data_IF_653030862092
#
_entry.id   IF_653030862092
#
_cell.length_a   1.000
_cell.length_b   1.000
_cell.length_c   1.000
_cell.angle_alpha   90.00
_cell.angle_beta   90.00
_cell.angle_gamma   90.00
#
_symmetry.space_group_name_H-M   'P 1'
#
loop_
_entity.id
_entity.type
_entity.pdbx_description
1 polymer ?
#
# COMPACT_ATOMS: atom_id res chain seq x y z
N UNK A 1 -12.27 8.72 -43.05
CA UNK A 1 -11.70 7.59 -41.84
C UNK A 1 -11.33 8.19 -40.41
N UNK A 2 -12.37 9.34 -40.08
CA UNK A 2 -12.61 9.99 -38.36
C UNK A 2 -13.15 10.03 -37.88
N UNK A 3 -14.14 9.16 -38.25
CA UNK A 3 -15.51 8.76 -37.47
C UNK A 3 -15.32 7.98 -36.12
N UNK A 4 -14.74 7.23 -35.53
CA UNK A 4 -14.79 6.01 -34.36
C UNK A 4 -13.75 6.95 -33.43
N UNK A 5 -13.31 7.77 -33.00
CA UNK A 5 -12.53 8.40 -32.09
C UNK A 5 -13.43 9.24 -30.76
N UNK A 6 -14.39 9.76 -31.38
CA UNK A 6 -14.98 10.72 -30.64
C UNK A 6 -15.98 9.83 -29.50
N UNK A 7 -16.03 8.55 -29.68
CA UNK A 7 -17.22 8.06 -28.71
C UNK A 7 -16.51 7.23 -27.65
N UNK A 8 -15.23 7.12 -27.29
CA UNK A 8 -14.36 6.30 -26.28
C UNK A 8 -13.88 7.54 -25.00
N UNK A 9 -13.95 9.02 -25.18
CA UNK A 9 -13.73 9.60 -23.94
C UNK A 9 -14.99 9.25 -23.06
N UNK A 10 -16.02 8.43 -22.65
CA UNK A 10 -17.37 8.58 -22.53
C UNK A 10 -17.95 7.96 -21.38
N UNK A 11 -16.58 7.37 -20.31
CA UNK A 11 -16.98 6.57 -19.26
C UNK A 11 -15.94 7.01 -18.21
N UNK A 12 -14.99 7.73 -17.72
CA UNK A 12 -14.69 7.65 -16.27
C UNK A 12 -15.73 8.17 -15.35
N UNK A 13 -16.76 7.16 -15.15
CA UNK A 13 -17.43 6.98 -14.00
C UNK A 13 -16.37 6.10 -12.98
N UNK A 14 -16.26 7.41 -12.34
CA UNK A 14 -15.42 7.04 -10.85
C UNK A 14 -16.07 6.51 -9.76
N UNK A 15 -17.10 5.57 -10.26
CA UNK A 15 -18.19 4.77 -9.33
C UNK A 15 -16.26 3.82 -7.89
N UNK A 16 -16.32 4.83 -7.33
CA UNK A 16 -15.90 4.93 -6.04
C UNK A 16 -16.95 4.24 -4.94
N UNK A 17 -17.35 3.30 -5.09
CA UNK A 17 -18.10 2.45 -3.74
C UNK A 17 -17.12 1.59 -2.88
N UNK A 18 -15.81 2.03 -2.67
CA UNK A 18 -15.47 1.97 -1.58
C UNK A 18 -15.34 3.17 -0.37
N UNK A 19 -15.48 2.89 1.05
CA UNK A 19 -14.97 3.85 1.82
C UNK A 19 -13.41 4.03 1.58
N UNK A 20 -12.69 4.79 0.34
CA UNK A 20 -11.51 5.30 0.90
C UNK A 20 -11.27 6.25 2.30
N UNK A 21 -10.64 5.53 3.13
CA UNK A 21 -10.30 6.61 3.58
C UNK A 21 -9.89 7.45 2.97
N UNK A 22 -10.19 9.29 3.66
CA UNK A 22 -9.72 10.17 2.70
C UNK A 22 -8.73 10.55 3.57
N UNK A 23 -7.53 10.39 3.63
CA UNK A 23 -6.06 10.23 4.13
C UNK A 23 -5.77 11.70 3.48
N UNK A 24 -5.79 12.51 4.28
CA UNK A 24 -5.06 13.68 3.45
C UNK A 24 -3.66 13.50 3.40
N UNK A 25 -3.02 12.91 2.47
CA UNK A 25 -2.07 12.75 2.53
C UNK A 25 -1.34 13.80 1.82
N UNK A 26 0.16 14.57 2.67
CA UNK A 26 1.07 15.08 2.10
C UNK A 26 1.58 14.36 0.50
N UNK A 27 1.21 14.08 -0.06
CA UNK A 27 1.94 13.33 -1.32
C UNK A 27 3.48 13.35 -1.14
N UNK A 28 4.53 12.76 -1.20
CA UNK A 28 5.84 13.07 -1.75
C UNK A 28 6.26 13.33 -2.87
N UNK A 29 7.17 14.06 -2.96
CA UNK A 29 7.52 14.57 -4.58
C UNK A 29 7.52 13.66 -4.68
N UNK A 30 7.77 11.91 -4.73
CA UNK A 30 7.81 10.79 -5.39
C UNK A 30 6.72 10.50 -6.32
N UNK A 31 5.86 10.68 -6.01
CA UNK A 31 4.62 10.24 -6.35
C UNK A 31 4.16 11.15 -7.37
N UNK A 32 4.17 12.46 -8.04
CA UNK A 32 4.21 13.12 -8.79
C UNK A 32 4.66 13.21 -10.38
N UNK A 33 4.02 13.32 -11.06
CA UNK A 33 4.49 13.48 -13.20
C UNK A 33 5.24 12.04 -13.37
N UNK A 34 5.93 12.36 -14.15
CA UNK A 34 6.61 11.19 -14.71
C UNK A 34 7.00 9.85 -13.86
N UNK A 35 7.57 10.52 -13.38
CA UNK A 35 8.20 9.53 -11.76
C UNK A 35 6.36 8.43 -11.45
N UNK A 36 5.91 9.30 -11.34
CA UNK A 36 4.66 8.54 -10.31
C UNK A 36 4.06 7.54 -11.37
N UNK A 37 3.88 8.05 -12.75
CA UNK A 37 3.40 7.31 -13.93
C UNK A 37 4.29 6.20 -14.23
N UNK A 38 5.83 6.36 -14.27
CA UNK A 38 6.74 4.92 -14.41
C UNK A 38 6.71 3.89 -13.21
N UNK A 39 5.98 4.32 -12.15
CA UNK A 39 5.89 3.41 -11.12
C UNK A 39 4.78 2.42 -11.02
N UNK A 40 3.54 3.68 -11.75
CA UNK A 40 2.11 3.03 -11.77
C UNK A 40 2.26 1.59 -12.80
N UNK A 41 3.12 2.50 -13.73
CA UNK A 41 3.18 1.02 -14.97
C UNK A 41 3.68 -0.10 -14.58
N UNK A 42 5.17 0.02 -13.75
CA UNK A 42 5.38 -1.27 -12.88
C UNK A 42 5.11 -1.85 -12.01
N UNK A 43 4.15 -0.96 -10.89
CA UNK A 43 2.92 -1.64 -10.59
C UNK A 43 1.85 -2.52 -11.05
N UNK A 44 1.43 -2.23 -12.50
CA UNK A 44 0.73 -2.92 -13.55
C UNK A 44 1.29 -3.94 -13.65
N UNK A 45 2.72 -4.30 -14.20
CA UNK A 45 3.04 -5.31 -14.10
C UNK A 45 3.27 -6.80 -13.49
N UNK A 46 2.97 -6.74 -12.03
CA UNK A 46 3.30 -7.43 -11.43
C UNK A 46 2.03 -7.25 -10.54
N UNK A 47 1.10 -8.68 -9.96
CA UNK A 47 0.32 -9.38 -8.91
C UNK A 47 0.93 -9.42 -7.51
N UNK A 48 2.06 -9.29 -7.35
CA UNK A 48 2.92 -9.55 -6.10
C UNK A 48 2.69 -8.77 -4.93
N UNK A 49 2.37 -9.11 -3.71
CA UNK A 49 2.18 -8.42 -2.50
C UNK A 49 2.54 -9.12 -1.13
N UNK A 50 2.96 -8.38 -0.34
CA UNK A 50 3.69 -8.23 0.67
C UNK A 50 3.45 -7.19 2.35
N UNK A 51 2.64 -8.03 3.16
CA UNK A 51 2.88 -7.52 4.23
C UNK A 51 3.56 -7.62 5.37
N UNK A 52 3.96 -6.25 6.16
CA UNK A 52 5.14 -6.78 7.15
C UNK A 52 4.44 -6.67 8.27
N UNK A 53 5.11 -6.77 9.14
CA UNK A 53 4.26 -6.87 10.83
C UNK A 53 4.79 -6.46 11.76
N UNK A 54 4.49 -5.28 12.89
CA UNK A 54 5.50 -4.97 13.82
C UNK A 54 4.22 -4.73 15.45
N UNK A 55 5.20 -4.41 16.62
CA UNK A 55 4.36 -3.61 17.51
C UNK A 55 3.98 -2.50 17.31
N UNK A 56 4.87 -1.26 16.81
CA UNK A 56 4.64 -0.55 17.13
C UNK A 56 4.86 0.16 15.45
N UNK A 57 4.99 2.02 15.59
CA UNK A 57 5.05 2.81 14.48
C UNK A 57 6.23 3.16 13.35
N UNK A 58 7.49 2.66 14.50
CA UNK A 58 8.69 3.13 14.27
C UNK A 58 9.68 1.09 14.14
N UNK A 59 8.82 0.24 13.93
CA UNK A 59 9.77 -1.31 14.57
C UNK A 59 9.94 -1.85 13.14
N UNK A 60 9.36 -0.95 12.03
CA UNK A 60 9.43 -1.81 10.75
C UNK A 60 11.16 -1.51 10.13
N UNK A 61 11.37 -2.56 9.41
CA UNK A 61 12.68 -2.55 8.52
C UNK A 61 12.17 -1.32 7.41
N UNK A 62 12.30 0.05 7.55
CA UNK A 62 11.89 0.86 6.54
C UNK A 62 12.68 0.19 4.93
N UNK A 63 13.68 0.34 5.09
CA UNK A 63 14.75 0.36 3.92
C UNK A 63 14.39 -0.96 2.91
N UNK A 64 13.71 -1.93 3.76
CA UNK A 64 12.98 -2.90 3.05
C UNK A 64 11.62 -3.12 2.81
N UNK A 65 11.11 -2.25 2.91
CA UNK A 65 9.31 -1.90 3.08
C UNK A 65 10.06 -0.72 2.13
N UNK A 66 10.42 0.26 1.51
CA UNK A 66 10.55 0.86 0.38
C UNK A 66 11.31 0.14 -0.63
N UNK A 67 12.10 -0.80 -0.33
CA UNK A 67 12.58 -1.91 -1.23
C UNK A 67 11.25 -2.74 -2.04
N UNK A 68 10.29 -3.31 -1.55
CA UNK A 68 9.52 -4.34 -1.58
C UNK A 68 8.55 -3.36 -2.92
N UNK A 69 8.31 -2.45 -2.15
CA UNK A 69 7.18 -1.23 -2.87
C UNK A 69 8.11 -0.37 -3.78
N UNK A 70 8.91 0.03 -4.24
CA UNK A 70 9.47 0.37 -4.88
C UNK A 70 10.28 0.02 -5.87
N UNK A 71 11.10 -1.11 -5.42
CA UNK A 71 12.15 -1.64 -6.03
C UNK A 71 11.43 -2.82 -7.22
N UNK A 72 10.57 -3.49 -6.02
CA UNK A 72 9.77 -4.81 -6.69
C UNK A 72 8.21 -4.96 -7.47
N UNK A 73 7.86 -3.20 -7.16
CA UNK A 73 6.92 -2.75 -7.04
C UNK A 73 6.06 -3.76 -6.12
N UNK A 74 5.25 -4.04 -5.38
CA UNK A 74 4.83 -5.05 -4.98
C UNK A 74 3.81 -4.29 -3.82
N UNK A 75 2.57 -4.68 -4.53
CA UNK A 75 1.80 -4.19 -2.91
C UNK A 75 2.49 -4.42 -1.66
N UNK A 76 2.52 -3.51 -1.16
CA UNK A 76 3.55 -3.21 0.14
C UNK A 76 2.51 -2.57 1.56
N UNK A 77 2.50 -3.30 2.47
CA UNK A 77 1.62 -2.95 3.59
C UNK A 77 2.70 -3.07 4.74
N UNK A 78 2.46 -2.24 6.13
CA UNK A 78 3.10 -2.19 7.40
C UNK A 78 1.39 -2.41 8.42
N UNK A 79 1.61 -3.43 8.67
CA UNK A 79 0.74 -3.34 10.05
C UNK A 79 1.24 -3.57 11.54
N UNK A 80 0.92 -2.13 11.73
CA UNK A 80 1.50 -1.83 13.12
C UNK A 80 0.07 -2.08 14.22
N UNK A 81 0.80 -2.91 15.17
CA UNK A 81 -0.45 -3.44 16.26
C UNK A 81 -0.94 -2.52 17.35
N UNK A 82 -0.54 -1.42 17.24
CA UNK A 82 -0.62 -0.24 17.95
C UNK A 82 0.05 1.16 16.96
N UNK A 83 -1.15 2.13 17.90
CA UNK A 83 -0.97 3.73 16.96
C UNK A 83 -0.01 4.27 18.20
N UNK A 84 1.27 3.73 19.04
CA UNK A 84 2.16 4.13 19.82
C UNK A 84 2.05 5.10 20.54
N UNK A 85 0.58 5.13 21.19
CA UNK A 85 0.05 6.32 22.30
C UNK A 85 1.06 6.08 23.44
N UNK A 86 1.13 4.72 24.21
CA UNK A 86 2.31 4.79 25.15
C UNK A 86 3.59 5.04 25.29
N UNK A 87 4.04 5.82 23.86
CA UNK A 87 5.13 5.90 23.48
C UNK A 87 5.99 7.19 24.46
N UNK A 88 7.12 7.17 23.68
CA UNK A 88 7.82 8.90 24.55
C UNK A 88 7.75 10.16 23.25
N UNK A 89 7.50 11.20 23.84
CA UNK A 89 7.41 12.54 22.90
C UNK A 89 8.70 13.13 23.04
N UNK A 90 9.14 13.21 22.33
CA UNK A 90 10.73 14.20 22.50
C UNK A 90 10.67 15.52 22.20
N UNK A 91 9.29 15.80 20.86
CA UNK A 91 9.12 16.76 20.57
C UNK A 91 8.11 18.25 21.11
N UNK A 92 7.28 17.72 21.67
CA UNK A 92 6.08 18.18 22.13
C UNK A 92 5.42 17.47 23.61
N UNK A 93 4.45 18.16 24.30
CA UNK A 93 3.49 17.22 25.22
C UNK A 93 2.51 16.97 25.33
N UNK A 94 2.58 16.44 24.62
CA UNK A 94 1.27 15.35 24.08
C UNK A 94 1.89 14.21 24.44
N UNK A 95 0.49 13.55 24.69
CA UNK A 95 0.84 11.85 25.59
C UNK A 95 -0.78 11.77 25.23
N UNK A 96 -0.78 9.79 25.36
CA UNK A 96 -2.00 9.02 25.56
C UNK A 96 -2.37 9.54 24.29
N UNK A 97 -3.65 9.61 23.28
CA UNK A 97 -4.19 9.60 22.05
C UNK A 97 -3.82 10.30 21.60
N UNK A 98 -3.48 11.53 21.99
CA UNK A 98 -2.72 12.72 21.27
C UNK A 98 -1.37 12.27 21.06
N UNK A 99 -0.96 11.71 21.54
CA UNK A 99 0.54 11.15 21.01
C UNK A 99 0.48 9.82 20.09
N UNK A 100 -0.73 9.37 19.98
CA UNK A 100 -1.06 8.05 19.09
C UNK A 100 -1.55 8.62 17.76
N UNK A 101 -2.19 9.86 17.69
CA UNK A 101 -2.23 10.74 16.68
C UNK A 101 -1.21 11.46 15.76
N UNK A 102 -0.40 11.77 16.53
CA UNK A 102 0.81 12.51 15.82
C UNK A 102 1.69 11.31 15.23
N UNK A 103 1.74 10.16 16.30
CA UNK A 103 2.99 8.95 15.58
C UNK A 103 1.85 8.52 14.28
N UNK A 104 0.68 8.19 14.28
CA UNK A 104 -0.23 7.53 13.03
C UNK A 104 0.32 8.57 11.93
N UNK A 105 0.48 9.88 12.33
CA UNK A 105 0.87 10.90 11.00
C UNK A 105 2.13 10.91 10.36
N UNK A 106 3.42 10.87 11.40
CA UNK A 106 4.60 10.08 11.50
C UNK A 106 4.67 8.96 10.35
N UNK A 107 4.21 8.47 10.74
CA UNK A 107 3.78 6.67 10.12
C UNK A 107 3.44 6.93 8.79
N UNK A 108 1.88 7.57 8.70
CA UNK A 108 1.80 8.26 7.47
C UNK A 108 2.96 8.34 6.44
N UNK A 109 3.29 9.76 7.10
CA UNK A 109 4.57 10.37 5.99
C UNK A 109 5.59 9.36 6.11
N UNK A 110 5.94 8.60 6.90
CA UNK A 110 6.80 7.36 6.38
C UNK A 110 6.40 6.93 4.80
N UNK A 111 5.15 6.34 4.84
CA UNK A 111 4.42 5.38 3.66
C UNK A 111 4.72 6.42 2.99
N UNK A 112 4.60 7.33 2.88
CA UNK A 112 3.77 8.32 1.36
C UNK A 112 5.55 8.73 1.09
N UNK A 113 6.67 8.10 1.55
CA UNK A 113 7.57 8.30 1.10
C UNK A 113 8.26 7.38 0.65
N UNK A 114 8.11 5.54 1.07
CA UNK A 114 8.42 4.42 0.67
C UNK A 114 7.11 3.99 -0.32
N UNK A 115 6.09 4.35 0.21
CA UNK A 115 4.99 3.73 -1.01
C UNK A 115 4.23 2.94 -0.08
N UNK A 116 4.03 2.59 0.87
CA UNK A 116 3.49 1.19 1.38
C UNK A 116 2.53 1.59 2.10
N UNK A 117 1.31 0.95 2.09
CA UNK A 117 -0.16 1.35 2.64
C UNK A 117 0.53 0.54 4.59
N UNK A 118 -0.74 1.75 5.02
CA UNK A 118 -0.78 1.69 6.54
C UNK A 118 -1.93 1.11 6.78
N UNK A 119 -1.77 -0.12 8.03
CA UNK A 119 -2.44 -0.98 8.55
C UNK A 119 -2.42 -0.71 10.34
N UNK A 120 -3.74 -1.02 10.97
CA UNK A 120 -3.46 -1.01 12.40
C UNK A 120 -4.36 -1.98 13.10
N UNK A 121 -4.10 -2.52 14.36
CA UNK A 121 -5.22 -2.99 14.94
C UNK A 121 -5.83 -2.12 16.39
N UNK A 122 -6.94 -2.71 16.59
CA UNK A 122 -7.21 -2.16 17.96
C UNK A 122 -6.44 -1.67 19.16
N UNK A 123 -5.04 -2.72 19.14
CA UNK A 123 -4.30 -2.59 20.71
C UNK A 123 -4.08 -0.98 20.99
N UNK A 124 -4.51 -1.17 21.90
CA UNK A 124 -3.71 0.42 22.55
C UNK A 124 -2.67 0.20 23.27
N UNK A 125 -1.34 1.14 23.03
CA UNK A 125 -0.27 1.08 24.06
C UNK A 125 0.05 1.51 24.99
N UNK A 126 0.15 1.00 25.32
CA UNK A 126 0.00 1.33 27.22
C UNK A 126 1.62 1.26 27.99
N UNK A 127 2.62 1.75 26.81
CA UNK A 127 4.12 1.79 27.09
C UNK A 127 5.00 0.48 27.82
N UNK A 128 6.44 0.77 27.87
CA UNK A 128 7.21 -0.85 28.27
C UNK A 128 6.77 -1.45 28.80
N UNK A 129 6.81 -2.73 28.24
CA UNK A 129 6.14 -4.22 28.99
C UNK A 129 7.60 -4.81 28.65
N UNK A 130 8.12 -5.81 29.88
CA UNK A 130 9.00 -6.64 29.78
C UNK A 130 8.99 -7.82 29.15
N UNK A 131 8.14 -8.36 29.34
CA UNK A 131 7.54 -10.02 28.75
C UNK A 131 6.13 -10.22 27.97
N UNK A 132 6.11 -11.13 26.99
CA UNK A 132 5.12 -10.86 26.35
C UNK A 132 3.77 -11.17 27.55
N UNK A 133 3.49 -11.46 28.66
CA UNK A 133 2.74 -12.33 29.87
C UNK A 133 2.23 -11.01 30.39
N UNK A 134 2.98 -10.06 30.08
CA UNK A 134 2.22 -8.09 30.79
C UNK A 134 1.77 -7.81 29.50
N UNK A 135 2.00 -7.90 28.14
CA UNK A 135 1.23 -7.91 27.20
C UNK A 135 -0.12 -8.47 26.95
N UNK A 136 0.08 -9.28 27.30
CA UNK A 136 -1.33 -10.65 26.86
C UNK A 136 -2.18 -10.28 28.40
N UNK A 137 -1.86 -9.28 29.09
CA UNK A 137 -2.68 -9.57 30.29
C UNK A 137 -3.60 -8.17 29.94
N UNK A 138 -3.14 -6.97 28.95
CA UNK A 138 -3.46 -5.49 28.89
C UNK A 138 -4.48 -5.72 27.31
N UNK A 139 -3.90 -6.84 26.38
CA UNK A 139 -4.33 -7.07 25.09
C UNK A 139 -5.21 -8.30 24.84
N UNK A 140 -6.45 -8.49 25.07
CA UNK A 140 -7.07 -10.04 24.14
C UNK A 140 -6.53 -9.76 22.99
N UNK A 141 -6.28 -11.19 23.26
CA UNK A 141 -5.62 -12.14 22.22
C UNK A 141 -6.41 -12.20 21.24
N UNK A 142 -7.48 -13.25 21.65
CA UNK A 142 -8.77 -13.24 20.40
C UNK A 142 -9.17 -12.08 19.17
N UNK A 143 -9.12 -10.78 20.16
CA UNK A 143 -9.81 -9.58 19.65
C UNK A 143 -8.00 -8.79 18.69
N UNK A 144 -6.99 -8.85 19.10
CA UNK A 144 -6.05 -8.73 17.84
C UNK A 144 -5.66 -9.71 16.90
N UNK A 145 -5.70 -10.63 17.24
CA UNK A 145 -6.15 -11.64 16.43
C UNK A 145 -7.13 -11.56 15.13
N UNK A 146 -8.22 -11.53 15.44
CA UNK A 146 -8.97 -11.56 14.90
C UNK A 146 -8.73 -9.81 14.05
N UNK A 147 -8.32 -8.89 14.27
CA UNK A 147 -8.07 -7.61 13.40
C UNK A 147 -7.19 -8.23 12.35
N UNK A 148 -5.85 -8.98 13.14
CA UNK A 148 -4.82 -9.34 12.06
C UNK A 148 -5.19 -10.34 11.05
N UNK A 149 -6.13 -11.13 11.15
CA UNK A 149 -6.90 -12.07 10.53
C UNK A 149 -7.61 -11.26 9.27
N UNK A 150 -8.33 -10.40 9.70
CA UNK A 150 -8.87 -8.79 8.92
C UNK A 150 -8.27 -8.72 8.00
N UNK A 151 -6.96 -7.62 8.78
CA UNK A 151 -6.13 -7.45 7.79
C UNK A 151 -5.53 -8.34 6.84
N UNK A 152 -5.08 -9.77 7.32
CA UNK A 152 -4.55 -10.66 6.12
C UNK A 152 -5.95 -10.67 4.74
N UNK A 153 -7.00 -11.01 5.59
CA UNK A 153 -8.03 -11.60 4.49
C UNK A 153 -8.38 -10.13 3.64
N UNK A 154 -8.40 -8.67 3.80
CA UNK A 154 -8.19 -8.10 3.17
C UNK A 154 -7.58 -7.75 2.51
N UNK A 155 -6.06 -7.57 2.67
CA UNK A 155 -5.10 -6.85 2.07
C UNK A 155 -4.80 -8.30 1.02
N UNK A 156 -4.70 -9.49 1.25
CA UNK A 156 -4.19 -11.13 0.85
C UNK A 156 -2.65 -10.77 0.38
N UNK A 157 -2.00 -10.80 1.47
CA UNK A 157 -0.73 -10.97 1.24
C UNK A 157 0.00 -12.28 0.76
N UNK A 158 0.94 -12.32 -0.31
CA UNK A 158 1.62 -13.34 -1.03
C UNK A 158 2.39 -14.18 0.09
N UNK A 159 3.55 -12.93 0.71
CA UNK A 159 4.34 -13.25 1.43
C UNK A 159 3.96 -12.03 2.96
N UNK A 160 3.93 -13.00 4.16
CA UNK A 160 4.10 -11.93 5.24
C UNK A 160 5.96 -11.93 6.23
N UNK A 161 6.32 -10.53 6.13
CA UNK A 161 7.22 -10.41 6.78
C UNK A 161 7.29 -9.85 8.23
N UNK A 162 7.40 -10.53 9.61
CA UNK A 162 7.15 -10.15 10.90
C UNK A 162 8.72 -9.71 10.91
N UNK A 163 8.72 -8.81 11.70
CA UNK A 163 9.81 -7.60 12.09
C UNK A 163 10.46 -8.69 14.00
N UNK A 164 9.00 -9.24 14.58
CA UNK A 164 9.67 -9.89 15.56
C UNK A 164 9.42 -11.33 15.66
N UNK A 165 10.29 -12.02 16.46
CA UNK A 165 10.38 -13.89 16.52
C UNK A 165 9.37 -14.49 17.42
N UNK A 166 8.79 -13.66 18.38
CA UNK A 166 8.19 -14.04 19.38
C UNK A 166 8.67 -14.50 20.62
N UNK A 167 10.03 -14.56 20.91
CA UNK A 167 11.00 -14.73 22.10
C UNK A 167 11.14 -13.26 22.94
N UNK A 168 11.75 -14.00 24.20
CA UNK A 168 12.66 -12.79 24.69
C UNK A 168 13.84 -12.22 23.79
N UNK A 169 14.44 -12.56 23.36
CA UNK A 169 15.11 -11.99 22.17
C UNK A 169 14.40 -10.65 21.55
N UNK A 170 13.43 -10.61 21.42
CA UNK A 170 12.81 -9.43 20.91
C UNK A 170 12.91 -8.39 22.14
N UNK A 171 13.20 -8.49 23.16
CA UNK A 171 13.24 -7.41 24.26
C UNK A 171 11.89 -6.79 25.15
N UNK A 172 11.14 -6.50 24.25
CA UNK A 172 10.05 -5.50 24.51
C UNK A 172 8.49 -6.52 24.67
N UNK A 173 8.29 -6.45 25.67
CA UNK A 173 7.15 -7.48 25.58
C UNK A 173 5.83 -7.42 24.55
N UNK A 174 5.69 -6.34 23.82
CA UNK A 174 4.84 -5.74 23.16
C UNK A 174 5.34 -6.54 21.83
N UNK A 175 6.79 -6.55 21.30
CA UNK A 175 7.35 -6.88 19.96
C UNK A 175 7.62 -8.51 20.46
N UNK A 176 7.40 -8.99 21.47
CA UNK A 176 7.08 -10.76 21.96
C UNK A 176 6.18 -10.97 21.31
N UNK A 177 4.86 -10.13 21.84
CA UNK A 177 3.09 -10.28 21.67
C UNK A 177 2.75 -10.33 20.67
N UNK A 178 3.47 -9.35 19.23
CA UNK A 178 3.32 -9.15 17.63
C UNK A 178 4.21 -10.38 17.46
N UNK A 179 5.23 -10.75 17.35
CA UNK A 179 6.03 -12.12 16.80
C UNK A 179 5.40 -13.08 17.27
N UNK A 180 4.36 -13.32 18.60
CA UNK A 180 4.51 -14.68 18.65
C UNK A 180 2.76 -14.74 18.29
N UNK A 181 1.64 -13.63 17.90
CA UNK A 181 0.74 -13.49 17.24
C UNK A 181 0.20 -13.59 15.90
N UNK A 182 1.87 -12.84 15.07
CA UNK A 182 1.91 -13.29 13.82
C UNK A 182 1.52 -14.76 13.40
N UNK A 183 2.10 -15.66 13.28
CA UNK A 183 2.14 -16.99 12.89
C UNK A 183 0.39 -17.03 13.61
N UNK A 184 0.30 -17.48 14.42
CA UNK A 184 -1.45 -17.56 14.77
C UNK A 184 -2.49 -16.74 13.66
N UNK A 185 -2.14 -16.30 13.54
CA UNK A 185 -3.23 -14.94 12.47
C UNK A 185 -2.88 -15.30 10.69
N UNK A 186 -2.13 -16.01 10.47
CA UNK A 186 -1.35 -16.81 9.26
C UNK A 186 -2.20 -18.04 8.91
N UNK A 187 -2.47 -18.88 10.58
CA UNK A 187 -2.68 -19.85 10.30
C UNK A 187 -4.57 -20.06 10.16
N UNK A 188 -5.00 -18.82 11.29
CA UNK A 188 -6.44 -18.55 11.01
C UNK A 188 -6.89 -17.54 10.37
N UNK A 189 -6.44 -16.91 9.58
CA UNK A 189 -6.42 -16.23 7.89
C UNK A 189 -7.13 -17.32 6.63
N UNK A 190 -6.40 -18.43 7.48
CA UNK A 190 -6.37 -19.70 6.14
C UNK A 190 -7.67 -20.57 6.58
N UNK A 191 -8.15 -20.38 7.99
CA UNK A 191 -9.51 -21.08 8.40
C UNK A 191 -10.85 -20.38 8.39
N UNK A 192 -11.53 -21.50 7.44
CA UNK A 192 -13.10 -20.65 7.20
C UNK A 192 -13.85 -20.40 8.48
N UNK A 193 -13.44 -21.52 9.52
CA UNK A 193 -13.95 -21.63 10.76
C UNK A 193 -14.12 -20.78 12.06
N UNK A 194 -12.72 -19.94 11.74
CA UNK A 194 -11.92 -19.01 12.52
C UNK A 194 -12.84 -17.43 11.98
N UNK A 195 -13.23 -16.85 12.88
CA UNK A 195 -13.73 -15.56 13.01
C UNK A 195 -15.02 -15.86 11.86
N UNK A 196 -16.25 -16.04 12.11
CA UNK A 196 -16.95 -16.28 11.01
C UNK A 196 -17.86 -15.33 10.66
N UNK A 197 -17.95 -14.01 11.53
CA UNK A 197 -18.25 -13.01 11.31
C UNK A 197 -17.71 -12.02 10.28
N UNK A 198 -16.47 -12.46 9.81
CA UNK A 198 -15.58 -11.84 8.87
C UNK A 198 -16.16 -12.74 7.28
N UNK A 199 -16.47 -13.74 7.48
CA UNK A 199 -16.87 -14.10 6.42
C UNK A 199 -18.36 -14.12 6.08
N UNK A 200 -19.28 -13.83 7.09
CA UNK A 200 -20.23 -13.43 6.64
C UNK A 200 -20.73 -12.14 6.37
N UNK A 201 -19.43 -10.96 6.51
CA UNK A 201 -18.86 -9.69 6.22
C UNK A 201 -19.03 -10.12 4.73
N UNK A 202 -18.27 -10.92 3.78
CA UNK A 202 -17.76 -11.19 2.57
C UNK A 202 -16.29 -11.39 2.36
N UNK A 203 -15.63 -11.86 3.64
CA UNK A 203 -14.53 -11.81 3.24
C UNK A 203 -14.16 -12.89 3.48
N UNK A 204 -13.13 -13.62 2.24
CA UNK A 204 -12.80 -15.03 2.31
C UNK A 204 -11.52 -15.72 2.97
N UNK A 205 -11.05 -16.79 3.00
CA UNK A 205 -10.01 -17.90 3.69
C UNK A 205 -8.79 -17.20 2.35
N UNK A 206 -7.70 -16.61 3.24
CA UNK A 206 -6.37 -16.36 2.34
C UNK A 206 -5.50 -16.72 3.15
N UNK A 207 -4.59 -17.77 2.62
CA UNK A 207 -3.55 -18.54 2.12
C UNK A 207 -2.35 -17.60 2.14
N UNK A 208 -1.37 -17.66 2.70
CA UNK A 208 -0.21 -16.26 2.86
C UNK A 208 0.54 -17.71 2.18
N UNK A 209 1.51 -17.25 1.57
CA UNK A 209 2.26 -18.43 0.59
C UNK A 209 3.53 -18.64 1.39
N UNK A 210 4.14 -17.78 1.51
CA UNK A 210 5.65 -17.51 2.32
C UNK A 210 5.65 -16.89 3.69
N UNK A 211 6.39 -17.36 5.03
CA UNK A 211 6.37 -16.30 5.95
C UNK A 211 7.69 -16.21 6.21
N UNK A 212 8.31 -15.15 6.31
CA UNK A 212 9.88 -14.84 7.21
C UNK A 212 9.70 -13.84 8.21
N UNK A 213 10.81 -13.94 8.75
CA UNK A 213 11.11 -13.03 9.87
C UNK A 213 12.35 -12.21 9.19
N UNK A 214 12.27 -10.68 9.95
CA UNK A 214 13.54 -10.31 9.85
C UNK A 214 14.53 -10.52 11.19
N UNK A 215 15.89 -9.85 11.02
CA UNK A 215 16.85 -9.64 12.22
C UNK A 215 16.33 -8.68 12.73
N UNK A 216 15.96 -8.56 14.13
CA UNK A 216 15.91 -7.16 14.96
C UNK A 216 17.31 -6.47 14.64
N UNK A 217 16.75 -5.06 14.99
CA UNK A 217 18.27 -4.55 15.06
C UNK A 217 19.29 -4.64 16.29
N UNK A 218 19.19 -5.50 16.97
CA UNK A 218 20.47 -5.67 18.17
C UNK A 218 21.60 -6.27 17.20
N UNK A 219 23.19 -5.71 17.95
CA UNK A 219 23.87 -6.04 17.44
C UNK A 219 24.79 -7.49 18.17
N UNK A 220 23.84 -7.74 18.87
CA UNK A 220 23.74 -9.03 19.68
C UNK A 220 23.55 -10.29 18.76
N UNK A 221 24.87 -10.93 18.68
CA UNK A 221 25.02 -11.92 18.28
C UNK A 221 24.73 -13.77 18.97
N UNK A 222 23.16 -13.24 19.68
CA UNK A 222 22.45 -14.40 20.85
C UNK A 222 21.47 -15.08 19.71
N UNK A 223 20.90 -14.60 18.29
CA UNK A 223 20.18 -16.29 18.05
C UNK A 223 20.95 -17.33 17.63
N UNK A 224 21.17 -18.08 18.39
CA UNK A 224 21.79 -19.31 17.68
C UNK A 224 20.87 -20.70 17.24
N UNK A 225 19.81 -20.40 17.43
CA UNK A 225 18.81 -21.02 16.68
C UNK A 225 18.78 -20.75 14.81
N UNK A 226 18.79 -19.01 14.60
CA UNK A 226 18.61 -18.78 13.13
C UNK A 226 20.24 -19.24 12.73
N UNK A 227 20.95 -19.79 13.38
CA UNK A 227 22.65 -20.13 12.82
C UNK A 227 22.51 -21.28 11.79
N UNK A 228 21.72 -22.08 11.67
CA UNK A 228 21.01 -23.21 10.88
C UNK A 228 20.24 -23.04 9.43
N UNK A 229 19.79 -21.67 9.60
CA UNK A 229 19.06 -21.46 8.07
C UNK A 229 20.22 -20.58 7.34
N UNK A 230 20.06 -20.66 6.02
CA UNK A 230 20.26 -19.57 4.75
C UNK A 230 19.89 -18.57 4.90
N UNK A 231 20.23 -17.31 5.50
CA UNK A 231 19.20 -16.34 5.23
C UNK A 231 18.91 -15.79 3.77
N UNK A 232 18.26 -15.35 3.68
CA UNK A 232 18.14 -14.27 2.11
C UNK A 232 18.65 -12.50 2.31
N UNK A 233 19.03 -12.53 2.14
CA UNK A 233 20.60 -10.90 1.50
C UNK A 233 19.49 -10.66 1.20
N UNK A 234 19.13 -8.71 1.16
CA UNK A 234 18.27 -8.08 0.43
C UNK A 234 19.11 -7.11 0.30
N UNK A 235 20.31 -6.30 -0.99
CA UNK A 235 20.72 -5.33 -1.29
C UNK A 235 19.48 -4.31 -0.93
N UNK A 236 19.07 -3.10 -0.22
CA UNK A 236 18.38 -2.18 0.07
C UNK A 236 19.34 -1.06 -0.36
N UNK A 237 20.64 -0.88 -0.69
CA UNK A 237 21.64 -0.01 -1.19
C UNK A 237 21.36 0.03 -2.32
N UNK A 238 20.56 -0.85 -3.34
CA UNK A 238 20.18 -0.75 -4.76
C UNK A 238 19.50 0.71 -5.28
N UNK A 239 20.65 1.29 -6.16
CA UNK A 239 20.08 2.49 -6.77
C UNK A 239 18.58 2.77 -7.22
N UNK A 240 17.41 3.65 -6.84
CA UNK A 240 16.49 3.73 -7.33
C UNK A 240 16.88 5.13 -8.48
N UNK A 241 16.61 4.73 -10.18
CA UNK A 241 16.91 5.58 -11.11
C UNK A 241 16.19 7.07 -11.08
N UNK A 242 14.71 6.39 -10.76
CA UNK A 242 13.65 7.18 -10.39
C UNK A 242 13.78 8.50 -9.74
N UNK A 243 14.23 8.24 -8.67
CA UNK A 243 14.65 9.74 -7.34
C UNK A 243 15.78 9.39 -7.28
N UNK A 244 16.25 9.21 -8.13
CA UNK A 244 18.23 9.68 -7.24
C UNK A 244 18.68 8.86 -6.02
N UNK A 245 17.98 7.89 -5.76
CA UNK A 245 18.38 7.88 -4.35
C UNK A 245 18.24 5.96 -4.39
N UNK A 246 19.17 5.65 -3.53
CA UNK A 246 19.05 3.83 -3.17
C UNK A 246 17.52 3.79 -2.06
N UNK A 247 17.23 2.44 -2.22
CA UNK A 247 16.03 2.20 -1.47
C UNK A 247 16.07 2.29 0.19
N UNK A 248 17.58 2.18 0.59
CA UNK A 248 17.71 2.45 2.02
C UNK A 248 17.94 3.62 2.16
N UNK A 249 18.60 4.72 1.54
CA UNK A 249 18.00 6.12 1.41
C UNK A 249 16.63 6.54 1.66
N UNK A 250 15.94 6.41 0.73
CA UNK A 250 14.39 6.04 0.91
C UNK A 250 14.08 5.89 2.42
N UNK A 251 14.54 4.47 2.71
CA UNK A 251 13.60 4.21 3.95
C UNK A 251 13.90 4.76 5.08
N UNK A 252 15.43 5.30 5.35
CA UNK A 252 16.09 5.89 6.35
C UNK A 252 15.06 7.38 6.35
N UNK A 253 15.02 7.89 5.38
CA UNK A 253 13.97 9.23 5.24
C UNK A 253 12.38 8.60 5.98
N UNK A 254 12.07 7.91 5.50
CA UNK A 254 10.83 7.68 6.12
C UNK A 254 11.01 7.32 7.73
N UNK A 255 11.89 6.55 7.97
CA UNK A 255 12.21 6.37 9.32
C UNK A 255 12.34 7.75 10.15
N UNK A 256 13.55 8.67 9.44
CA UNK A 256 13.61 10.02 9.61
C UNK A 256 12.03 11.13 10.04
N UNK A 257 10.48 10.39 9.77
CA UNK A 257 9.75 11.64 10.05
C UNK A 257 8.96 10.62 11.37
N UNK A 258 9.40 9.69 12.55
CA UNK A 258 9.41 8.79 13.96
C UNK A 258 9.85 10.07 14.41
N UNK A 259 9.44 11.47 14.23
CA UNK A 259 10.40 12.98 15.09
C UNK A 259 10.32 12.89 16.88
N UNK A 260 8.69 12.41 17.01
CA UNK A 260 8.54 11.86 18.32
C UNK A 260 9.42 11.10 19.34
N UNK A 261 10.21 9.96 18.27
CA UNK A 261 10.32 9.21 18.62
C UNK A 261 12.26 9.17 18.47
N UNK A 262 12.35 10.24 18.26
CA UNK A 262 14.12 10.64 18.21
C UNK A 262 14.54 9.64 16.70
N UNK A 263 14.25 9.08 16.21
CA UNK A 263 14.47 8.46 14.91
C UNK A 263 15.11 9.02 13.76
N UNK A 264 16.30 10.05 13.91
CA UNK A 264 17.14 10.23 12.92
C UNK A 264 17.89 9.49 12.60
N UNK A 265 17.81 9.24 11.02
CA UNK A 265 18.34 7.93 10.65
C UNK A 265 19.58 8.94 9.56
N UNK A 266 20.80 8.37 9.34
CA UNK A 266 21.83 8.38 8.62
C UNK A 266 20.78 7.48 6.89
N UNK A 267 21.35 8.44 6.33
CA UNK A 267 20.90 7.86 4.84
C UNK A 267 22.54 7.85 4.14
N UNK A 268 22.97 6.29 4.45
CA UNK A 268 24.30 5.67 4.03
C UNK A 268 23.23 5.24 2.30
N UNK A 269 25.06 5.48 1.89
CA UNK A 269 25.37 5.61 0.06
C UNK A 269 26.32 3.93 -0.07
N UNK A 270 25.93 3.42 -0.83
CA UNK A 270 26.55 1.94 -1.13
C UNK A 270 25.44 1.00 -0.46
N UNK A 271 26.20 -0.40 -0.49
CA UNK A 271 25.37 -1.70 -0.03
C UNK A 271 24.95 -1.23 1.16
N UNK A 272 23.81 -1.99 1.72
CA UNK A 272 23.16 -1.90 2.36
C UNK A 272 22.19 -3.05 2.46
N UNK A 273 22.52 -4.08 3.64
CA UNK A 273 22.22 -5.49 3.81
C UNK A 273 20.85 -5.78 4.58
N UNK A 274 19.21 -5.93 4.20
CA UNK A 274 18.40 -6.70 4.98
C UNK A 274 18.36 -7.88 4.92
N UNK A 275 18.51 -8.91 6.51
CA UNK A 275 18.08 -10.30 5.89
C UNK A 275 17.29 -10.85 6.40
N UNK A 276 16.86 -11.90 5.55
CA UNK A 276 15.25 -12.57 5.98
C UNK A 276 15.84 -13.92 6.19
N UNK A 277 14.73 -14.75 7.60
CA UNK A 277 14.80 -16.05 7.14
C UNK A 277 13.28 -16.55 7.08
N UNK A 278 13.17 -17.40 6.49
CA UNK A 278 11.96 -18.38 5.66
C UNK A 278 11.69 -19.15 6.89
N UNK A 279 10.39 -19.07 7.39
CA UNK A 279 9.92 -19.55 8.45
C UNK A 279 9.19 -21.01 8.08
N UNK A 280 7.98 -20.59 7.14
CA UNK A 280 7.30 -21.15 6.45
C UNK A 280 7.05 -21.34 5.16
N UNK A 281 6.75 -21.95 4.23
CA UNK A 281 6.57 -22.02 2.46
C UNK A 281 5.28 -23.40 2.40
N UNK A 282 4.28 -22.45 1.75
CA UNK A 282 3.18 -23.29 1.35
C UNK A 282 3.49 -23.97 -0.14
N UNK A 283 4.60 -22.84 -0.78
CA UNK A 283 4.78 -23.89 -1.70
C UNK A 283 6.43 -24.64 -1.89
N UNK A 284 7.12 -25.24 -2.75
CA UNK A 284 8.32 -25.76 -2.13
C UNK A 284 9.56 -24.86 -2.19
N UNK A 285 10.53 -25.30 -1.31
CA UNK A 285 11.31 -24.40 -0.82
C UNK A 285 12.51 -24.43 -2.20
N UNK A 286 12.67 -23.41 -2.76
CA UNK A 286 14.46 -23.49 -3.47
C UNK A 286 15.19 -23.71 -2.53
N UNK A 287 16.59 -24.60 -3.32
CA UNK A 287 17.94 -24.25 -2.09
C UNK A 287 18.30 -23.40 -2.60
N UNK A 288 17.86 -22.31 -2.75
CA UNK A 288 18.75 -20.50 -3.09
C UNK A 288 17.65 -19.53 -3.22
N UNK A 289 16.82 -18.86 -2.48
CA UNK A 289 15.75 -17.82 -3.10
C UNK A 289 16.84 -16.44 -3.35
N UNK A 290 16.63 -15.85 -4.13
CA UNK A 290 17.10 -14.20 -5.07
C UNK A 290 15.83 -13.90 -4.47
N UNK A 291 15.04 -13.80 -4.11
CA UNK A 291 13.77 -13.03 -3.57
C UNK A 291 12.78 -13.59 -2.55
N UNK A 292 12.18 -12.97 -1.57
CA UNK A 292 11.11 -13.33 -1.28
C UNK A 292 9.70 -14.41 -2.16
N UNK A 293 9.33 -13.89 -3.30
CA UNK A 293 8.33 -14.29 -4.32
C UNK A 293 9.36 -15.10 -5.08
N UNK A 294 10.11 -15.66 -4.57
CA UNK A 294 11.19 -16.96 -5.64
C UNK A 294 9.80 -18.18 -5.59
N UNK A 295 10.01 -18.12 -6.20
CA UNK A 295 8.48 -19.48 -6.90
C UNK A 295 7.15 -19.31 -6.93
N UNK A 296 6.83 -18.06 -6.77
CA UNK A 296 5.38 -17.48 -6.82
C UNK A 296 5.56 -16.52 -8.29
N UNK A 297 4.38 -16.82 -8.69
CA UNK A 297 4.19 -16.43 -10.14
C UNK A 297 3.25 -15.13 -9.32
N UNK A 298 3.64 -14.44 -9.65
CA UNK A 298 3.76 -12.53 -9.57
C UNK A 298 3.37 -12.33 -10.72
N UNK A 299 3.14 -12.75 -12.33
CA UNK A 299 2.73 -12.15 -13.22
C UNK A 299 1.01 -11.77 -13.40
N UNK A 300 0.99 -10.82 -14.42
CA UNK A 300 -0.61 -10.93 -14.78
C UNK A 300 -1.42 -12.35 -15.46
N UNK A 301 -0.61 -12.79 -16.17
CA UNK A 301 -1.01 -14.40 -16.84
C UNK A 301 -1.08 -15.56 -15.90
N UNK A 302 0.00 -15.39 -14.53
CA UNK A 302 -0.11 -16.01 -13.22
C UNK A 302 -1.68 -15.77 -12.56
N UNK A 303 -2.31 -14.89 -12.82
CA UNK A 303 -3.59 -14.97 -12.09
C UNK A 303 -4.57 -16.17 -12.42
N UNK A 304 -4.24 -16.97 -14.10
CA UNK A 304 -5.02 -17.99 -14.28
C UNK A 304 -5.15 -18.74 -13.12
N UNK A 305 -3.58 -18.89 -12.94
CA UNK A 305 -3.48 -19.88 -11.33
C UNK A 305 -4.24 -20.09 -10.43
N UNK A 306 -5.04 -19.25 -10.12
CA UNK A 306 -5.84 -19.21 -9.38
C UNK A 306 -7.66 -19.44 -9.79
N UNK A 307 -7.90 -20.35 -10.71
CA UNK A 307 -8.73 -20.77 -11.26
C UNK A 307 -8.64 -22.60 -11.63
N UNK A 308 -9.42 -23.10 -11.20
CA UNK A 308 -9.11 -24.81 -11.61
C UNK A 308 -8.72 -25.31 -12.46
N UNK A 309 -10.22 -24.66 -13.32
CA UNK A 309 -9.84 -25.00 -14.69
C UNK A 309 -10.10 -23.38 -15.58
N UNK A 310 -9.40 -22.89 -15.92
CA UNK A 310 -9.41 -21.66 -16.73
C UNK A 310 -9.86 -21.90 -17.93
N UNK A 311 -10.86 -21.16 -18.40
CA UNK A 311 -11.02 -21.07 -20.04
C UNK A 311 -10.38 -20.42 -20.66
N UNK A 312 -9.70 -20.76 -21.89
CA UNK A 312 -9.38 -20.42 -23.11
C UNK A 312 -9.13 -19.17 -23.28
N UNK A 313 -10.59 -18.49 -23.30
CA UNK A 313 -10.61 -16.89 -23.60
C UNK A 313 -9.71 -16.45 -22.63
N UNK A 314 -10.11 -16.83 -21.30
CA UNK A 314 -9.39 -15.67 -20.00
C UNK A 314 -8.41 -15.80 -20.04
N UNK A 315 -7.30 -16.73 -20.45
CA UNK A 315 -6.09 -16.89 -20.80
C UNK A 315 -5.23 -16.29 -21.67
N UNK A 316 -6.27 -16.01 -22.93
CA UNK A 316 -5.90 -15.52 -23.70
C UNK A 316 -6.10 -13.99 -23.33
N UNK A 317 -6.93 -13.57 -23.03
CA UNK A 317 -7.33 -11.87 -21.98
C UNK A 317 -6.18 -12.01 -21.63
N UNK A 318 -5.33 -12.11 -19.88
CA UNK A 318 -4.55 -12.48 -19.34
C UNK A 318 -3.28 -12.49 -20.14
N UNK A 319 -3.31 -12.94 -21.19
CA UNK A 319 -1.81 -13.14 -22.14
C UNK A 319 -1.82 -11.46 -23.00
N UNK A 320 -2.94 -11.16 -23.86
CA UNK A 320 -2.90 -10.13 -24.33
C UNK A 320 -3.30 -8.58 -22.91
N UNK A 321 -3.41 -8.71 -22.09
CA UNK A 321 -3.53 -7.65 -20.54
C UNK A 321 -1.85 -7.72 -20.26
N UNK A 322 -1.40 -8.56 -20.26
CA UNK A 322 0.28 -8.85 -19.77
C UNK A 322 1.20 -8.19 -21.10
N UNK A 323 0.54 -8.56 -22.38
CA UNK A 323 1.82 -7.51 -23.70
C UNK A 323 1.45 -6.65 -23.47
N UNK A 324 -0.10 -6.18 -23.01
CA UNK A 324 -0.32 -4.54 -23.54
C UNK A 324 0.21 -4.17 -21.97
N UNK A 325 0.67 -4.39 -21.33
CA UNK A 325 1.35 -3.82 -19.58
C UNK A 325 3.20 -3.31 -20.43
N UNK A 326 3.39 -4.31 -20.55
CA UNK A 326 4.77 -4.34 -21.11
C UNK A 326 5.30 -4.04 -22.43
N UNK A 327 4.61 -3.71 -23.74
CA UNK A 327 4.50 -2.41 -24.51
C UNK A 327 4.24 -1.02 -23.88
N UNK A 328 3.54 -0.89 -22.84
CA UNK A 328 3.04 0.71 -22.33
C UNK A 328 4.92 0.83 -21.24
N UNK A 329 5.34 -0.16 -20.62
CA UNK A 329 6.56 0.14 -20.33
C UNK A 329 7.57 0.34 -21.02
N UNK A 330 7.81 -0.31 -21.98
CA UNK A 330 8.66 -0.58 -22.98
C UNK A 330 8.82 1.17 -23.64
N UNK A 331 7.50 1.75 -24.46
CA UNK A 331 7.13 2.65 -25.19
C UNK A 331 6.85 4.07 -24.12
N UNK A 332 7.39 4.05 -22.42
CA UNK A 332 7.25 4.88 -21.75
C UNK A 332 8.13 6.55 -22.00
N UNK A 333 7.56 7.82 -22.34
CA UNK A 333 8.11 8.61 -22.59
C UNK A 333 8.32 9.75 -21.00
N UNK A 334 8.93 9.81 -20.82
CA UNK A 334 8.93 10.86 -19.71
C UNK A 334 8.74 12.18 -19.96
N UNK A 335 9.34 12.54 -21.09
CA UNK A 335 8.62 13.92 -21.66
C UNK A 335 7.12 14.14 -22.44
N UNK A 336 6.92 12.91 -22.69
CA UNK A 336 5.57 12.84 -23.56
C UNK A 336 4.49 11.61 -22.84
N UNK A 337 3.99 12.10 -21.53
CA UNK A 337 3.37 10.94 -21.02
C UNK A 337 2.14 10.52 -21.64
N UNK A 338 1.62 11.79 -22.22
CA UNK A 338 0.15 11.61 -22.75
C UNK A 338 0.03 10.51 -23.79
N UNK A 339 1.28 10.22 -24.82
CA UNK A 339 1.00 9.43 -25.69
C UNK A 339 0.56 8.27 -25.10
N UNK A 340 0.79 7.48 -24.31
CA UNK A 340 0.79 6.78 -23.47
C UNK A 340 -1.29 6.80 -23.20
N UNK A 341 -1.82 7.44 -23.42
CA UNK A 341 -3.43 7.52 -23.12
C UNK A 341 -4.49 6.52 -23.84
N UNK A 342 -3.89 6.16 -25.42
CA UNK A 342 -4.81 5.73 -25.86
C UNK A 342 -4.77 4.30 -25.58
N UNK A 343 -3.20 3.73 -25.30
CA UNK A 343 -2.52 2.39 -25.02
C UNK A 343 -3.23 1.96 -23.97
N UNK A 344 -3.22 2.96 -22.38
CA UNK A 344 -3.86 2.86 -21.20
C UNK A 344 -5.29 2.11 -21.32
N UNK A 345 -6.10 3.37 -22.31
CA UNK A 345 -7.23 2.50 -22.59
C UNK A 345 -7.48 1.80 -22.91
N UNK A 346 -6.85 1.21 -24.04
CA UNK A 346 -7.18 -0.61 -24.49
C UNK A 346 -6.80 -1.24 -23.42
N UNK A 347 -5.58 -1.11 -22.96
CA UNK A 347 -5.24 -1.99 -21.78
C UNK A 347 -6.24 -2.16 -20.41
N UNK A 348 -6.93 -0.56 -20.04
CA UNK A 348 -7.87 -1.01 -18.92
C UNK A 348 -9.58 -1.92 -19.71
N UNK A 349 -9.53 -1.50 -20.57
CA UNK A 349 -11.14 -2.30 -21.60
C UNK A 349 -10.69 -3.89 -21.21
N UNK A 350 -8.98 -4.12 -21.90
CA UNK A 350 -8.90 -5.93 -21.85
C UNK A 350 -8.45 -6.13 -20.35
N UNK A 351 -8.24 -4.86 -19.28
CA UNK A 351 -8.74 -5.69 -17.72
C UNK A 351 -10.11 -6.12 -17.16
N UNK A 352 -10.95 -4.92 -17.68
CA UNK A 352 -12.69 -5.20 -17.79
C UNK A 352 -13.06 -6.68 -17.97
N UNK A 353 -12.61 -6.53 -19.23
CA UNK A 353 -12.73 -8.11 -19.75
C UNK A 353 -12.39 -9.06 -19.30
N UNK A 354 -11.16 -9.24 -18.42
CA UNK A 354 -10.65 -10.05 -17.90
C UNK A 354 -11.20 -10.20 -16.98
N UNK A 355 -11.87 -9.24 -16.21
CA UNK A 355 -12.58 -9.33 -14.61
C UNK A 355 -14.00 -9.78 -15.15
N UNK A 356 -14.32 -9.58 -16.13
CA UNK A 356 -15.79 -10.50 -16.24
C UNK A 356 -15.81 -11.96 -16.56
N UNK A 357 -14.52 -12.12 -17.37
CA UNK A 357 -14.89 -13.34 -17.47
C UNK A 357 -14.21 -14.25 -16.11
N UNK A 358 -13.28 -13.19 -15.52
CA UNK A 358 -13.02 -14.63 -14.34
C UNK A 358 -14.08 -15.25 -13.55
N UNK A 359 -13.81 -16.76 -12.96
CA UNK A 359 -14.55 -17.30 -12.32
C UNK A 359 -14.81 -17.84 -10.51
N UNK A 360 -13.61 -17.12 -10.34
CA UNK A 360 -13.36 -17.04 -8.63
C UNK A 360 -13.46 -15.67 -8.62
N UNK A 361 -13.83 -15.69 -7.04
CA UNK A 361 -13.61 -13.99 -6.20
C UNK A 361 -11.93 -13.75 -6.22
N UNK A 362 -11.19 -14.23 -6.18
CA UNK A 362 -9.42 -14.33 -6.50
C UNK A 362 -8.86 -13.23 -7.65
N UNK A 363 -9.06 -14.17 -8.36
CA UNK A 363 -9.13 -13.66 -10.44
C UNK A 363 -9.42 -12.43 -10.31
N UNK A 364 -11.03 -12.36 -9.85
CA UNK A 364 -11.91 -11.07 -10.19
C UNK A 364 -11.19 -9.91 -9.17
N UNK A 365 -11.01 -10.19 -7.96
CA UNK A 365 -10.01 -9.28 -7.00
C UNK A 365 -9.15 -8.66 -7.72
N UNK A 366 -8.13 -9.84 -8.11
CA UNK A 366 -6.76 -8.92 -8.63
C UNK A 366 -6.86 -7.92 -10.06
N UNK A 367 -8.14 -8.50 -10.75
CA UNK A 367 -8.32 -7.74 -11.85
C UNK A 367 -8.80 -6.46 -11.97
N UNK A 368 -9.66 -6.68 -10.48
CA UNK A 368 -10.33 -4.99 -10.16
C UNK A 368 -9.22 -4.14 -9.83
N UNK A 369 -8.49 -4.80 -9.31
CA UNK A 369 -7.16 -4.46 -8.47
C UNK A 369 -6.30 -3.87 -10.03
N UNK A 370 -6.33 -4.03 -10.97
CA UNK A 370 -5.70 -3.83 -12.30
C UNK A 370 -5.99 -3.04 -13.13
N UNK A 371 -7.55 -3.13 -12.87
CA UNK A 371 -8.76 -1.83 -13.48
C UNK A 371 -8.39 -0.54 -12.51
N UNK A 372 -8.48 -0.58 -11.40
CA UNK A 372 -8.06 0.39 -10.81
C UNK A 372 -6.65 1.17 -10.94
N UNK A 373 -5.72 0.36 -10.71
CA UNK A 373 -4.10 0.86 -10.88
C UNK A 373 -4.40 1.45 -12.72
N UNK A 374 -4.85 0.59 -13.97
CA UNK A 374 -4.99 1.29 -15.21
C UNK A 374 -5.73 2.99 -15.10
N UNK A 375 -6.75 3.07 -14.29
CA UNK A 375 -7.78 4.43 -14.27
C UNK A 375 -6.54 5.61 -13.48
N UNK A 376 -5.50 5.00 -12.41
CA UNK A 376 -5.13 5.82 -11.77
C UNK A 376 -3.51 6.30 -12.93
N UNK A 377 -2.85 5.43 -13.87
CA UNK A 377 -2.04 5.41 -14.53
C UNK A 377 -2.68 6.60 -15.78
N UNK A 378 -4.00 6.42 -16.35
CA UNK A 378 -4.59 6.99 -17.37
C UNK A 378 -4.31 8.73 -16.55
N UNK A 379 -4.56 8.99 -15.27
CA UNK A 379 -5.10 10.00 -14.25
C UNK A 379 -3.62 10.94 -14.32
N UNK A 380 -2.88 10.19 -14.16
CA UNK A 380 -1.57 10.38 -14.45
C UNK A 380 -0.71 11.02 -15.36
N UNK A 381 -0.92 10.34 -16.82
CA UNK A 381 -0.70 10.35 -17.98
C UNK A 381 -1.13 11.94 -18.39
N UNK A 382 -2.70 12.03 -18.05
CA UNK A 382 -3.12 13.30 -18.77
C UNK A 382 -2.94 13.80 -17.52
N UNK A 383 -2.08 14.17 -16.62
CA UNK A 383 -1.79 15.36 -15.91
C UNK A 383 -3.14 15.96 -14.83
N UNK A 384 -3.44 15.04 -14.90
CA UNK A 384 -5.17 15.30 -13.85
C UNK A 384 -4.75 15.42 -12.54
N UNK A 385 -5.11 16.68 -11.50
CA UNK A 385 -5.14 16.93 -10.28
C UNK A 385 -6.39 17.44 -9.60
N UNK A 386 -7.44 16.51 -8.77
CA UNK A 386 -7.99 17.28 -8.01
C UNK A 386 -8.37 17.32 -6.66
N UNK A 387 -8.20 18.19 -5.91
CA UNK A 387 -8.48 18.10 -4.84
C UNK A 387 -9.45 18.86 -3.50
N UNK A 388 -9.77 18.64 -2.89
CA UNK A 388 -11.07 19.08 -2.17
C UNK A 388 -10.81 19.88 -1.22
N UNK A 389 -10.87 20.97 -1.00
CA UNK A 389 -10.46 21.59 -0.08
C UNK A 389 -12.16 22.20 1.30
N UNK A 390 -11.80 21.72 2.53
CA UNK A 390 -12.70 22.46 3.05
C UNK A 390 -12.34 23.69 3.91
N UNK A 391 -13.48 24.37 4.28
CA UNK A 391 -13.59 25.80 4.56
C UNK A 391 -12.74 26.40 5.89
N UNK A 392 -13.18 24.86 6.77
CA UNK A 392 -12.42 24.32 8.12
C UNK A 392 -11.72 23.36 8.05
N UNK A 393 -11.27 23.13 9.29
CA UNK A 393 -10.47 21.92 9.41
C UNK A 393 -10.84 21.26 10.60
N UNK A 394 -12.39 21.88 11.39
CA UNK A 394 -12.98 21.59 12.02
C UNK A 394 -14.67 21.33 11.72
N UNK A 395 -15.25 20.18 11.43
CA UNK A 395 -16.74 20.18 10.93
C UNK A 395 -17.23 19.82 12.95
N UNK A 396 -18.85 20.94 13.11
CA UNK A 396 -19.74 20.20 14.05
C UNK A 396 -20.74 19.40 13.54
N UNK A 397 -21.28 18.53 14.11
CA UNK A 397 -22.47 17.73 13.65
C UNK A 397 -23.68 18.38 13.75
N UNK A 398 -24.52 18.58 12.49
CA UNK A 398 -25.62 19.57 12.65
C UNK A 398 -25.48 20.68 11.72
N UNK A 399 -24.09 21.15 11.52
CA UNK A 399 -23.77 22.15 10.43
C UNK A 399 -23.44 22.03 9.39
N UNK A 400 -23.46 23.03 8.61
CA UNK A 400 -22.99 22.93 6.62
C UNK A 400 -21.74 22.90 6.90
N UNK A 401 -20.31 22.28 6.37
CA UNK A 401 -19.21 22.35 5.59
C UNK A 401 -19.29 22.73 4.50
N UNK A 402 -18.42 24.02 4.05
CA UNK A 402 -18.01 24.46 2.23
C UNK A 402 -17.26 23.55 1.65
N UNK A 403 -17.06 22.91 0.84
CA UNK A 403 -16.14 22.05 0.36
C UNK A 403 -15.84 22.34 -1.01
N UNK A 404 -14.63 23.05 -1.43
CA UNK A 404 -14.47 23.41 -2.98
C UNK A 404 -13.75 22.53 -3.36
N UNK A 405 -14.39 21.83 -4.19
CA UNK A 405 -13.38 20.92 -5.45
C UNK A 405 -12.97 21.47 -6.45
N UNK A 406 -12.06 21.28 -6.67
CA UNK A 406 -10.89 21.86 -7.55
C UNK A 406 -10.24 20.72 -8.58
N UNK A 407 -10.33 20.74 -9.85
CA UNK A 407 -9.76 19.78 -10.85
C UNK A 407 -8.53 20.87 -12.17
N UNK A 408 -7.72 20.09 -12.07
CA UNK A 408 -6.83 20.70 -12.80
C UNK A 408 -6.33 19.52 -13.77
N UNK A 409 -5.96 20.17 -15.23
CA UNK A 409 -5.96 19.31 -16.30
C UNK A 409 -4.88 20.13 -17.00
N UNK A 410 -3.67 19.17 -16.91
CA UNK A 410 -2.42 19.43 -18.12
C UNK A 410 -2.45 20.13 -19.73
N UNK A 411 -3.78 19.06 -19.62
CA UNK A 411 -3.93 19.34 -21.09
C UNK A 411 -5.44 19.01 -21.59
N UNK A 412 -6.03 20.32 -21.43
CA UNK A 412 -7.66 20.50 -21.31
C UNK A 412 -8.24 19.50 -22.41
N UNK A 413 -7.37 19.56 -23.91
CA UNK A 413 -7.85 19.33 -24.67
C UNK A 413 -7.88 18.14 -25.12
N UNK A 414 -7.56 16.78 -24.54
CA UNK A 414 -7.55 15.72 -24.31
C UNK A 414 -8.51 15.23 -23.04
N UNK A 415 -8.57 15.68 -22.57
CA UNK A 415 -9.63 15.00 -21.16
C UNK A 415 -10.90 15.91 -20.71
N UNK A 416 -11.78 15.87 -20.76
CA UNK A 416 -13.46 16.49 -20.66
C UNK A 416 -14.01 15.92 -18.81
N UNK A 417 -13.74 16.55 -18.06
CA UNK A 417 -14.40 16.79 -16.78
C UNK A 417 -15.95 16.94 -16.75
N UNK A 418 -16.27 15.62 -16.67
CA UNK A 418 -17.61 15.52 -16.83
C UNK A 418 -18.71 15.70 -15.47
N UNK A 419 -18.08 15.29 -14.43
CA UNK A 419 -18.93 15.79 -13.05
C UNK A 419 -18.13 15.17 -12.47
N UNK A 420 -18.07 15.75 -10.88
CA UNK A 420 -17.19 15.61 -9.67
C UNK A 420 -18.29 15.49 -8.59
N UNK A 421 -17.53 14.47 -7.88
CA UNK A 421 -18.72 14.04 -7.11
C UNK A 421 -17.57 14.48 -5.36
N UNK A 422 -18.44 14.22 -4.51
CA UNK A 422 -17.63 14.12 -3.22
C UNK A 422 -18.32 13.30 -2.34
N UNK A 423 -17.67 12.10 -2.25
CA UNK A 423 -17.54 10.83 -1.33
C UNK A 423 -17.74 11.44 0.31
N UNK A 424 -18.77 10.82 1.15
CA UNK A 424 -18.83 11.54 2.26
C UNK A 424 -19.47 10.38 3.18
N UNK A 425 -19.40 10.60 4.75
CA UNK A 425 -19.52 9.25 5.36
C UNK A 425 -21.00 9.33 5.70
N UNK A 426 -21.69 8.06 6.15
CA UNK A 426 -22.92 7.98 6.51
C UNK A 426 -23.84 8.99 7.38
N UNK A 427 -24.56 9.52 6.87
CA UNK A 427 -25.36 10.43 7.73
C UNK A 427 -24.92 12.24 7.18
N UNK A 428 -24.13 11.94 5.96
CA UNK A 428 -23.85 13.34 5.60
C UNK A 428 -24.34 13.71 3.97
N UNK A 429 -25.26 14.54 3.84
CA UNK A 429 -25.70 15.08 2.26
C UNK A 429 -25.25 15.71 2.05
N UNK A 430 -25.11 15.87 0.48
CA UNK A 430 -23.78 17.11 -0.09
C UNK A 430 -24.95 17.70 -1.09
N UNK A 431 -25.30 18.84 -1.39
CA UNK A 431 -25.54 19.51 -2.22
C UNK A 431 -24.54 20.33 -2.89
N UNK A 432 -24.73 20.54 -3.92
CA UNK A 432 -24.14 21.32 -5.50
C UNK A 432 -24.42 22.61 -5.36
N UNK A 433 -23.73 23.94 -5.17
CA UNK A 433 -23.68 25.13 -5.46
C UNK A 433 -22.79 24.86 -6.63
N UNK A 434 -22.95 26.51 -7.53
CA UNK A 434 -22.16 26.80 -8.36
C UNK A 434 -20.97 26.19 -9.01
N UNK A 435 -20.82 25.41 -10.22
CA UNK A 435 -19.68 25.27 -11.12
C UNK A 435 -18.59 26.96 -11.70
N UNK A 436 -17.92 26.79 -10.92
CA UNK A 436 -17.31 28.04 -11.79
C UNK A 436 -15.83 27.75 -12.88
N UNK A 437 -15.67 27.83 -13.67
CA UNK A 437 -14.73 27.67 -14.52
C UNK A 437 -13.63 28.51 -14.44
N UNK A 438 -12.71 28.58 -13.50
CA UNK A 438 -11.55 29.38 -13.51
C UNK A 438 -10.27 29.51 -15.04
N UNK A 439 -10.91 30.63 -15.49
CA UNK A 439 -9.85 30.55 -16.22
C UNK A 439 -8.47 30.96 -15.78
N UNK A 440 -7.31 30.66 -16.62
CA UNK A 440 -6.32 31.09 -16.11
C UNK A 440 -5.66 32.75 -16.38
N UNK A 441 -6.66 33.68 -16.77
CA UNK A 441 -6.63 34.57 -17.46
C UNK A 441 -6.10 35.68 -16.02
N UNK A 442 -5.23 35.74 -15.72
CA UNK A 442 -5.02 36.87 -14.57
C UNK A 442 -5.09 38.08 -15.14
N UNK A 443 -6.19 38.79 -14.76
CA UNK A 443 -7.17 39.59 -14.65
C UNK A 443 -5.66 40.64 -14.33
N UNK A 444 -5.27 41.34 -14.90
CA UNK A 444 -4.04 42.67 -14.94
C UNK A 444 -4.84 44.03 -14.60
N UNK A 445 -5.44 43.70 -13.04
CA UNK A 445 -5.91 44.95 -12.53
C UNK A 445 -4.82 46.00 -12.56
N UNK A 446 -4.50 46.90 -13.53
CA UNK A 446 -3.55 47.61 -13.84
C UNK A 446 -4.57 48.81 -12.12
N UNK A 447 -3.57 48.90 -11.22
CA UNK A 447 -3.87 49.86 -10.03
C UNK A 447 -4.20 51.52 -10.95
N UNK A 448 -4.69 51.96 -10.73
CA UNK A 448 -4.83 53.72 -11.58
C UNK A 448 -4.90 54.06 -10.29
#
# INVERSE_FOLDING_TARGET
MYKKYHALIALLMLTVATPLSVEAQVRAIYDQGSGALIRQLLRLSTTASVMHTGAHPDDEDSALVAYHARRLHARTAYLSLTRGSGGQNIIGVEQSDALGVIRTEELLQARSLDGAEQLFTRANDFGFSKYRTEASRVWPEELLLDDMVRAIRTFRPNVIVSRWNGTSADGHGHHQFAGYLTPLALEAAADSSRFPEQIEQGLTPWHVQKFYTGRAFTGSSRNAQAAEQTALLINTGEYDPVTGRSYFEIGMQGRSQQKTQQMGSLELRGSQQSQLFLLSSQIGTSAAESSIFSGIDTTISGISNLEQAPGLVFVELLSALQQSVDDLVSNYNPLNPQALIPSLVDGLELAREASDAAQTGDAKRLLDEKVSEFEKAIVLAAGVSIDALAESETAIPGTVLTVAVRAFMAQPSQVLLREAYLSVPVGWSVSKSNVQILSNERSSRRRE
#
